data_IF_188141623793
#
_entry.id   IF_188141623793
#
_cell.length_a   1.000
_cell.length_b   1.000
_cell.length_c   1.000
_cell.angle_alpha   90.00
_cell.angle_beta   90.00
_cell.angle_gamma   90.00
#
_symmetry.space_group_name_H-M   'P 1'
#
loop_
_entity.id
_entity.type
_entity.pdbx_description
1 polymer ?
#
# COMPACT_ATOMS: atom_id res chain seq x y z
N UNK A 1 18.43 28.69 18.37
CA UNK A 1 17.23 29.59 19.39
C UNK A 1 16.47 28.19 19.96
N UNK A 2 16.20 28.39 21.45
CA UNK A 2 15.37 27.17 22.12
C UNK A 2 13.86 27.31 21.72
N UNK A 3 13.38 26.10 21.40
CA UNK A 3 11.57 25.64 21.62
C UNK A 3 11.43 26.48 22.70
N UNK A 4 10.53 27.12 22.89
CA UNK A 4 9.41 27.43 24.42
C UNK A 4 8.01 26.38 24.42
N UNK A 5 7.70 26.31 23.55
CA UNK A 5 6.76 25.51 23.54
C UNK A 5 5.99 25.05 22.28
N UNK A 6 5.03 24.33 22.06
CA UNK A 6 4.65 24.22 20.42
C UNK A 6 2.81 23.72 21.37
N UNK A 7 2.20 24.25 20.17
CA UNK A 7 0.49 23.76 19.68
C UNK A 7 0.63 22.87 18.50
N UNK A 8 -0.63 22.31 18.69
CA UNK A 8 -0.84 20.93 17.83
C UNK A 8 -2.50 21.15 17.81
N UNK A 9 -3.02 21.71 16.81
CA UNK A 9 -4.44 21.90 16.19
C UNK A 9 -5.06 20.72 15.37
N UNK A 10 -4.35 20.63 14.97
CA UNK A 10 -4.41 19.52 13.64
C UNK A 10 -3.17 18.95 12.73
N UNK A 11 -3.19 17.68 12.27
CA UNK A 11 -2.19 16.90 11.75
C UNK A 11 -1.54 18.04 10.69
N UNK A 12 -2.35 18.66 9.95
CA UNK A 12 -1.97 19.70 8.70
C UNK A 12 -1.59 21.27 9.44
N UNK A 13 -1.85 21.32 10.67
CA UNK A 13 -1.92 22.58 11.10
C UNK A 13 -1.12 22.31 13.01
N UNK A 14 0.21 23.45 12.79
CA UNK A 14 0.55 23.50 14.10
C UNK A 14 1.41 24.89 14.37
N UNK A 15 1.59 25.34 15.59
CA UNK A 15 2.55 26.57 16.23
C UNK A 15 3.95 26.13 16.89
N UNK A 16 4.78 26.10 16.91
CA UNK A 16 5.94 26.24 17.64
C UNK A 16 6.66 27.47 18.29
N UNK A 17 6.59 27.82 19.41
CA UNK A 17 7.17 29.03 19.81
C UNK A 17 8.56 28.91 20.14
N UNK A 18 9.52 30.01 19.74
CA UNK A 18 10.37 29.87 19.96
C UNK A 18 10.94 31.26 21.31
N UNK A 19 12.79 30.70 21.39
CA UNK A 19 12.90 31.96 22.38
C UNK A 19 12.95 33.42 21.92
N UNK A 20 12.39 34.31 22.54
CA UNK A 20 12.53 35.82 22.46
C UNK A 20 10.71 36.06 21.36
N UNK A 21 9.88 34.99 21.70
CA UNK A 21 8.57 34.85 21.09
C UNK A 21 7.83 34.78 19.82
N UNK A 22 9.37 34.53 18.85
CA UNK A 22 9.22 34.34 17.68
C UNK A 22 8.00 32.88 17.35
N UNK A 23 7.13 33.13 16.81
CA UNK A 23 5.84 32.27 16.69
C UNK A 23 6.07 31.46 14.88
N UNK A 24 6.27 30.09 14.61
CA UNK A 24 6.56 29.35 13.22
C UNK A 24 5.27 28.65 13.31
N UNK A 25 4.61 28.65 12.23
CA UNK A 25 3.30 27.93 11.48
C UNK A 25 4.41 26.94 10.66
N UNK A 26 3.61 25.47 10.96
CA UNK A 26 3.82 24.31 10.36
C UNK A 26 2.67 22.89 10.16
N UNK A 27 3.08 22.61 9.59
CA UNK A 27 2.21 21.05 10.24
C UNK A 27 2.14 20.80 11.53
N UNK A 28 0.91 19.91 12.12
CA UNK A 28 1.15 19.08 13.11
C UNK A 28 1.80 18.53 13.49
N UNK A 29 1.81 17.71 12.33
CA UNK A 29 2.63 16.38 12.33
C UNK A 29 4.42 16.14 12.68
N UNK A 30 5.14 17.58 12.25
CA UNK A 30 6.12 18.15 12.70
C UNK A 30 6.11 18.72 13.67
N UNK A 31 4.69 20.10 13.90
CA UNK A 31 4.94 20.78 15.50
C UNK A 31 5.07 19.72 16.71
N UNK A 32 4.66 18.28 16.59
CA UNK A 32 4.54 17.79 17.75
C UNK A 32 5.51 16.94 18.14
N UNK A 33 7.18 16.84 16.91
CA UNK A 33 7.99 15.97 17.35
C UNK A 33 8.85 17.51 17.49
N UNK A 34 8.50 18.47 18.38
CA UNK A 34 9.75 19.62 18.53
C UNK A 34 9.79 19.51 19.83
N UNK A 35 10.66 19.28 21.04
CA UNK A 35 9.90 19.54 22.77
C UNK A 35 10.48 21.20 22.75
N UNK A 36 9.77 21.48 24.22
CA UNK A 36 10.42 22.55 24.66
C UNK A 36 11.91 22.29 25.28
N UNK A 37 12.83 23.31 24.97
CA UNK A 37 14.16 23.01 24.87
C UNK A 37 15.13 22.29 24.09
N UNK A 38 14.45 21.98 22.42
CA UNK A 38 15.44 21.58 21.88
C UNK A 38 16.10 22.72 21.28
N UNK A 39 17.07 22.67 20.48
CA UNK A 39 17.96 23.57 19.96
C UNK A 39 17.80 23.12 18.28
N UNK A 40 17.45 24.27 18.20
CA UNK A 40 17.29 24.55 16.77
C UNK A 40 17.62 25.84 15.85
N UNK A 41 18.14 25.72 14.87
CA UNK A 41 18.40 26.57 13.89
C UNK A 41 17.48 27.49 12.69
N UNK A 42 17.53 28.64 12.81
CA UNK A 42 16.29 29.13 12.18
C UNK A 42 16.91 29.76 10.87
N UNK A 43 16.66 29.71 9.97
CA UNK A 43 16.99 30.27 8.80
C UNK A 43 15.73 31.08 7.90
N UNK A 44 15.85 33.02 8.09
CA UNK A 44 14.06 33.38 7.55
C UNK A 44 15.12 34.60 7.08
N UNK A 45 14.24 35.15 6.44
CA UNK A 45 14.72 36.75 5.62
C UNK A 45 13.51 37.55 6.06
N UNK A 46 12.92 37.07 7.01
CA UNK A 46 11.51 37.69 7.31
C UNK A 46 11.38 38.04 8.68
N UNK A 47 11.30 39.83 9.15
CA UNK A 47 11.48 40.45 10.38
C UNK A 47 9.96 40.70 11.07
N UNK A 48 9.56 39.57 11.36
CA UNK A 48 8.44 39.79 11.87
C UNK A 48 7.74 38.20 13.13
N UNK A 49 6.86 38.61 13.79
CA UNK A 49 7.11 38.31 15.13
C UNK A 49 5.96 36.24 15.11
N UNK A 50 5.42 36.68 13.75
CA UNK A 50 5.04 35.17 13.24
C UNK A 50 5.43 35.12 12.10
N UNK A 51 5.90 33.69 11.84
CA UNK A 51 6.35 33.29 10.46
C UNK A 51 5.62 31.93 9.71
N UNK A 52 5.17 32.37 8.41
CA UNK A 52 4.38 31.32 7.47
C UNK A 52 5.22 30.17 6.88
N UNK A 53 4.59 29.12 6.71
CA UNK A 53 4.76 28.19 6.14
C UNK A 53 5.96 27.93 5.17
N UNK A 54 6.03 29.61 4.14
CA UNK A 54 7.33 29.25 3.32
C UNK A 54 8.22 30.14 3.26
N UNK A 55 8.39 30.66 4.69
CA UNK A 55 8.86 31.59 4.96
C UNK A 55 10.30 31.61 5.56
N UNK A 56 10.87 30.43 5.91
CA UNK A 56 11.64 29.88 7.21
C UNK A 56 12.32 28.13 6.75
N UNK A 57 13.68 28.24 6.76
CA UNK A 57 13.72 26.87 7.30
C UNK A 57 13.88 26.19 8.51
N UNK A 58 14.27 25.50 9.10
CA UNK A 58 14.40 24.93 10.40
C UNK A 58 14.71 23.36 10.34
N UNK A 59 15.97 23.62 11.45
CA UNK A 59 17.21 22.29 11.98
C UNK A 59 16.97 22.04 12.87
N UNK A 60 17.05 21.15 13.45
CA UNK A 60 17.47 20.72 14.76
C UNK A 60 18.85 19.96 13.99
N UNK A 61 18.68 18.32 14.92
CA UNK A 61 19.45 17.46 14.44
C UNK A 61 19.70 16.89 13.09
N UNK A 62 18.15 16.48 12.99
CA UNK A 62 18.37 16.37 11.75
C UNK A 62 17.09 17.93 10.75
N UNK A 63 17.07 17.89 9.19
CA UNK A 63 16.09 18.81 8.70
C UNK A 63 14.69 18.37 9.07
N UNK A 64 14.17 19.76 9.41
CA UNK A 64 12.61 19.70 10.44
C UNK A 64 11.65 20.38 9.15
N UNK A 65 12.34 21.90 8.84
CA UNK A 65 11.56 22.15 7.73
C UNK A 65 12.07 23.01 6.65
N UNK A 66 11.30 22.98 5.72
CA UNK A 66 10.74 22.52 4.65
C UNK A 66 10.60 20.93 5.15
N UNK A 67 9.53 20.33 4.76
CA UNK A 67 9.18 18.87 4.98
C UNK A 67 9.95 17.86 3.41
N UNK A 68 9.90 16.60 4.00
CA UNK A 68 10.83 15.78 2.89
C UNK A 68 9.64 15.84 1.36
N UNK A 69 10.58 15.89 0.70
CA UNK A 69 10.18 15.74 -0.71
C UNK A 69 10.99 15.65 -2.10
N UNK A 70 10.46 14.70 -2.76
CA UNK A 70 11.64 14.13 -4.44
C UNK A 70 10.39 13.90 -5.27
N UNK A 71 11.13 14.82 -6.43
CA UNK A 71 10.57 14.25 -7.58
C UNK A 71 11.50 13.37 -8.17
N UNK A 72 10.66 12.54 -9.05
CA UNK A 72 11.14 11.03 -9.44
C UNK A 72 10.65 10.78 -10.51
N UNK A 73 11.31 10.66 -11.30
CA UNK A 73 10.93 9.65 -13.13
C UNK A 73 10.89 8.24 -12.53
N UNK A 74 9.71 7.64 -12.70
CA UNK A 74 9.25 6.19 -12.82
C UNK A 74 9.02 5.78 -13.87
N UNK A 75 10.04 4.80 -14.75
CA UNK A 75 9.67 4.22 -15.69
C UNK A 75 9.26 2.60 -15.70
N UNK A 76 8.14 2.42 -16.24
CA UNK A 76 7.22 0.98 -16.91
C UNK A 76 7.68 0.76 -17.69
N UNK A 77 8.55 -0.33 -17.74
CA UNK A 77 8.85 -1.26 -19.08
C UNK A 77 7.89 -1.79 -19.77
N UNK A 78 7.58 -2.38 -20.89
CA UNK A 78 6.34 -2.89 -21.46
C UNK A 78 6.99 -4.38 -21.26
N UNK A 79 6.25 -5.21 -21.88
CA UNK A 79 5.85 -6.67 -21.63
C UNK A 79 7.25 -7.59 -22.64
N UNK A 80 7.15 -6.61 -23.35
CA UNK A 80 8.37 -7.41 -24.50
C UNK A 80 9.35 -6.46 -24.66
N UNK A 81 9.64 -5.74 -23.48
CA UNK A 81 11.04 -4.44 -23.41
C UNK A 81 10.58 -3.04 -24.44
N UNK A 82 11.59 -2.35 -23.83
CA UNK A 82 11.26 -0.81 -24.16
C UNK A 82 10.28 0.09 -22.68
N UNK A 83 10.29 1.54 -23.37
CA UNK A 83 9.33 2.05 -22.16
C UNK A 83 7.72 2.19 -22.57
N UNK A 84 7.10 2.04 -21.88
CA UNK A 84 5.58 1.82 -22.04
C UNK A 84 5.24 2.66 -21.55
N UNK A 85 5.31 3.50 -20.11
CA UNK A 85 5.12 4.42 -19.91
C UNK A 85 6.01 5.27 -18.51
N UNK A 86 5.98 6.51 -18.75
CA UNK A 86 7.08 7.15 -17.99
C UNK A 86 6.03 8.03 -16.98
N UNK A 87 6.19 7.92 -15.46
CA UNK A 87 5.22 8.66 -14.59
C UNK A 87 6.21 10.05 -13.96
N UNK A 88 5.99 10.95 -13.63
CA UNK A 88 6.41 12.16 -13.14
C UNK A 88 5.53 11.76 -11.74
N UNK A 89 6.18 11.65 -10.31
CA UNK A 89 6.36 11.76 -9.44
C UNK A 89 6.64 12.20 -8.51
N UNK A 90 5.81 12.80 -7.36
CA UNK A 90 6.56 13.36 -6.31
C UNK A 90 6.01 12.60 -5.16
N UNK A 91 7.41 12.60 -4.26
CA UNK A 91 7.30 11.64 -3.08
C UNK A 91 7.11 12.60 -1.76
N UNK A 92 6.43 13.10 -1.26
CA UNK A 92 6.39 14.06 -0.01
C UNK A 92 5.79 13.91 0.88
N UNK A 93 5.97 14.39 2.54
CA UNK A 93 5.48 14.14 3.29
C UNK A 93 3.93 14.55 3.49
N UNK A 94 2.51 14.13 4.06
CA UNK A 94 1.63 14.83 4.19
C UNK A 94 1.53 16.37 4.97
N UNK A 95 1.29 17.35 4.41
CA UNK A 95 0.94 18.36 4.74
C UNK A 95 -0.22 18.97 4.95
N UNK A 96 -0.92 19.29 4.03
CA UNK A 96 -2.69 19.54 3.38
C UNK A 96 -3.57 18.81 4.22
N UNK A 97 -4.93 18.87 4.37
CA UNK A 97 -5.85 18.57 4.98
C UNK A 97 -6.27 17.55 3.90
N UNK A 98 -6.31 17.93 2.59
CA UNK A 98 -6.79 17.04 1.30
C UNK A 98 -5.70 16.05 1.28
N UNK A 99 -4.69 15.70 2.01
CA UNK A 99 -3.54 14.86 1.76
C UNK A 99 -3.99 13.70 2.82
N UNK A 100 -4.89 13.84 4.26
CA UNK A 100 -5.04 12.82 4.74
C UNK A 100 -6.62 12.79 4.62
N UNK A 101 -7.37 13.08 3.70
CA UNK A 101 -8.11 12.79 3.58
C UNK A 101 -8.09 11.82 1.61
N UNK A 102 -7.34 11.98 1.18
CA UNK A 102 -6.61 10.83 0.16
C UNK A 102 -6.18 9.77 1.14
N UNK A 103 -5.02 10.10 1.74
CA UNK A 103 -5.07 8.24 2.65
C UNK A 103 -5.93 7.97 2.80
N UNK A 104 -7.28 8.47 3.78
CA UNK A 104 -8.22 7.81 4.39
C UNK A 104 -9.11 7.25 3.12
N UNK A 105 -8.85 7.73 2.05
CA UNK A 105 -9.59 7.18 0.42
C UNK A 105 -9.12 5.98 0.25
N UNK A 106 -7.54 6.23 0.21
CA UNK A 106 -7.02 4.95 -0.28
C UNK A 106 -6.55 3.67 0.94
N UNK A 107 -7.13 3.98 2.33
CA UNK A 107 -7.34 2.80 2.92
C UNK A 107 -8.70 1.93 2.95
N UNK A 108 -9.66 2.50 2.16
CA UNK A 108 -10.84 1.81 1.86
C UNK A 108 -10.67 1.05 1.09
N UNK A 109 -9.65 1.06 0.02
CA UNK A 109 -9.08 0.16 -0.99
C UNK A 109 -8.22 -0.65 -0.26
N UNK A 110 -8.01 -0.43 0.65
CA UNK A 110 -7.40 -1.90 1.52
C UNK A 110 -8.04 -2.68 1.95
N UNK A 111 -9.21 -2.14 3.00
CA UNK A 111 -10.37 -2.84 3.84
C UNK A 111 -11.33 -3.55 2.74
N UNK A 112 -11.45 -2.99 1.74
CA UNK A 112 -12.20 -2.92 0.49
C UNK A 112 -13.12 -4.75 0.87
N UNK A 113 -12.78 -5.61 1.56
CA UNK A 113 -13.39 -6.97 1.95
C UNK A 113 -13.91 -6.87 3.68
N UNK A 114 -13.83 -5.69 4.42
CA UNK A 114 -14.05 -5.86 5.95
C UNK A 114 -14.92 -4.43 6.01
N UNK A 115 -16.12 -4.01 6.05
CA UNK A 115 -17.18 -2.60 6.05
C UNK A 115 -16.60 -1.93 7.46
N UNK A 116 -15.32 -1.91 7.50
CA UNK A 116 -14.74 -1.19 9.29
C UNK A 116 -14.58 0.50 8.39
N UNK A 117 -15.22 1.10 9.32
CA UNK A 117 -15.15 2.32 9.22
C UNK A 117 -13.50 3.30 9.55
N UNK A 118 -12.48 3.34 9.03
CA UNK A 118 -11.08 4.10 8.69
C UNK A 118 -11.10 5.54 9.33
N UNK A 119 -11.59 6.15 9.05
CA UNK A 119 -11.77 8.06 9.51
C UNK A 119 -12.56 8.19 10.47
N UNK A 120 -11.77 8.93 11.47
CA UNK A 120 -12.55 9.79 12.31
C UNK A 120 -12.60 11.23 12.18
N UNK A 121 -13.48 11.57 12.67
CA UNK A 121 -13.99 13.25 12.16
C UNK A 121 -14.35 14.50 13.52
N UNK A 122 -14.18 15.39 13.24
CA UNK A 122 -14.73 16.05 14.53
C UNK A 122 -15.43 17.30 14.04
N UNK A 123 -16.66 17.59 14.40
CA UNK A 123 -16.89 18.98 14.01
C UNK A 123 -16.31 20.15 14.63
N UNK A 124 -15.93 20.72 14.46
CA UNK A 124 -15.33 22.27 15.14
C UNK A 124 -16.46 23.17 15.77
N UNK A 125 -17.23 23.18 15.01
CA UNK A 125 -19.00 23.99 15.24
C UNK A 125 -19.25 22.91 16.86
N UNK A 126 -19.68 21.82 16.79
CA UNK A 126 -20.41 21.22 18.36
C UNK A 126 -19.37 20.54 18.34
N UNK A 127 -18.37 20.11 18.39
CA UNK A 127 -17.36 19.26 18.91
C UNK A 127 -17.41 17.58 18.92
N UNK A 128 -18.49 17.40 18.16
CA UNK A 128 -18.86 15.93 17.82
C UNK A 128 -17.82 15.04 17.15
N UNK A 129 -17.68 14.53 17.44
CA UNK A 129 -16.93 13.20 17.07
C UNK A 129 -17.61 12.00 15.97
N UNK A 130 -17.25 12.11 14.52
CA UNK A 130 -17.93 11.24 13.73
C UNK A 130 -17.09 10.14 13.02
N UNK A 131 -17.82 9.21 12.71
CA UNK A 131 -17.08 7.70 12.29
C UNK A 131 -17.39 7.57 10.62
N UNK A 132 -16.59 8.29 9.44
CA UNK A 132 -17.67 8.15 8.52
C UNK A 132 -15.96 8.16 6.91
N UNK A 133 -16.25 6.69 6.71
CA UNK A 133 -14.89 6.62 5.30
C UNK A 133 -14.59 7.97 4.29
N UNK A 134 -16.18 8.47 3.86
CA UNK A 134 -16.05 9.85 3.83
C UNK A 134 -16.10 10.95 4.63
N UNK A 135 -15.72 12.06 3.96
CA UNK A 135 -16.47 13.64 5.01
C UNK A 135 -17.16 13.79 4.58
N UNK A 136 -17.98 13.13 6.57
CA UNK A 136 -19.39 13.49 6.75
C UNK A 136 -19.34 15.10 6.75
N UNK A 137 -21.16 15.11 6.26
CA UNK A 137 -22.14 16.32 7.05
C UNK A 137 -22.15 15.99 8.56
N UNK A 138 -22.20 16.99 9.61
CA UNK A 138 -22.38 17.13 10.59
C UNK A 138 -23.58 17.32 10.60
N UNK A 139 -24.51 16.48 11.38
CA UNK A 139 -25.72 17.05 11.90
C UNK A 139 -26.46 18.16 12.63
N UNK A 140 -25.53 19.13 12.87
CA UNK A 140 -25.84 20.68 13.23
C UNK A 140 -25.70 21.33 11.89
N UNK A 141 -25.31 20.76 11.05
CA UNK A 141 -24.87 21.48 9.64
C UNK A 141 -23.22 21.95 9.63
N UNK A 142 -22.34 21.43 10.02
CA UNK A 142 -20.89 22.08 10.51
C UNK A 142 -20.38 21.04 9.58
N UNK A 143 -19.19 21.39 8.81
CA UNK A 143 -18.15 21.20 7.78
C UNK A 143 -16.88 19.94 9.11
N UNK A 144 -17.46 19.00 9.11
CA UNK A 144 -16.59 17.69 9.93
C UNK A 144 -15.22 17.75 9.19
N UNK A 145 -13.95 17.67 10.43
CA UNK A 145 -12.61 17.73 10.21
C UNK A 145 -11.94 16.66 10.33
N UNK A 146 -11.27 16.24 9.95
CA UNK A 146 -10.59 14.61 10.10
C UNK A 146 -9.36 14.61 10.78
N UNK A 147 -10.31 14.02 12.27
CA UNK A 147 -9.41 14.07 13.56
C UNK A 147 -8.69 12.85 13.44
N UNK A 148 -8.17 11.92 13.28
CA UNK A 148 -7.76 10.52 13.04
C UNK A 148 -7.50 8.98 12.18
N UNK A 149 -6.56 8.61 11.46
CA UNK A 149 -7.02 7.16 10.65
C UNK A 149 -6.76 6.42 11.74
N UNK A 150 -8.06 6.03 11.38
CA UNK A 150 -8.33 4.24 12.26
C UNK A 150 -6.82 3.24 12.15
N UNK A 151 -6.28 3.00 13.26
CA UNK A 151 -4.59 1.85 13.25
C UNK A 151 -3.61 3.13 13.05
N UNK A 152 -3.51 4.02 12.51
CA UNK A 152 -2.66 5.04 12.99
C UNK A 152 -2.39 5.75 14.48
N UNK A 153 -1.47 6.01 14.76
CA UNK A 153 -1.11 6.97 16.04
C UNK A 153 -0.64 8.43 15.83
N UNK A 154 -0.65 9.05 17.12
CA UNK A 154 -0.01 10.36 17.18
C UNK A 154 1.48 10.67 16.39
N UNK A 155 2.10 9.23 16.78
CA UNK A 155 3.47 9.14 16.29
C UNK A 155 3.69 8.82 14.50
N UNK A 156 2.72 8.38 14.27
CA UNK A 156 2.45 8.51 12.52
C UNK A 156 2.82 9.42 11.72
N UNK A 157 3.87 9.40 11.23
CA UNK A 157 4.33 10.22 9.80
C UNK A 157 3.67 9.62 8.51
N UNK A 158 3.29 10.04 7.51
CA UNK A 158 3.03 9.59 6.25
C UNK A 158 4.05 9.76 5.03
N UNK A 159 4.07 9.25 4.43
CA UNK A 159 4.60 9.98 3.06
C UNK A 159 3.84 9.55 1.92
N UNK A 160 3.65 10.26 1.07
CA UNK A 160 2.86 10.30 -0.20
C UNK A 160 3.32 10.00 -1.36
N UNK A 161 2.69 9.19 -2.11
CA UNK A 161 3.71 9.30 -4.10
C UNK A 161 2.30 9.95 -4.56
N UNK A 162 2.31 11.39 -5.32
CA UNK A 162 1.46 12.14 -5.92
C UNK A 162 1.80 11.97 -7.05
N UNK A 163 1.22 12.09 -7.98
CA UNK A 163 0.95 12.08 -9.76
C UNK A 163 1.21 13.86 -9.76
N UNK A 164 2.10 13.95 -10.41
CA UNK A 164 2.87 15.68 -10.80
C UNK A 164 1.95 16.08 -12.14
N UNK A 165 2.42 14.91 -13.15
CA UNK A 165 1.83 14.86 -14.90
C UNK A 165 0.60 14.20 -14.65
N UNK A 166 -0.64 14.80 -14.35
CA UNK A 166 -2.11 13.91 -14.38
C UNK A 166 -2.89 13.90 -15.17
N UNK A 167 -3.77 12.95 -15.70
CA UNK A 167 -4.63 13.16 -16.46
C UNK A 167 -5.80 13.39 -15.51
N UNK A 168 -6.97 14.22 -16.47
CA UNK A 168 -8.22 14.55 -15.32
C UNK A 168 -9.12 13.70 -14.96
N UNK A 169 -8.91 12.57 -15.06
CA UNK A 169 -9.31 10.93 -14.13
C UNK A 169 -8.32 10.26 -13.57
N UNK A 170 -7.31 10.44 -13.20
CA UNK A 170 -6.08 10.25 -12.64
C UNK A 170 -6.29 10.45 -11.23
N UNK A 171 -5.96 10.02 -9.91
CA UNK A 171 -5.85 10.45 -8.36
C UNK A 171 -4.77 11.20 -8.78
N UNK A 172 -5.14 12.14 -8.00
CA UNK A 172 -3.48 13.43 -6.99
C UNK A 172 -2.46 12.20 -6.33
N UNK A 173 -3.12 11.49 -5.23
CA UNK A 173 -2.19 10.39 -4.82
C UNK A 173 -2.44 9.20 -5.04
N UNK A 174 -1.47 8.34 -5.79
CA UNK A 174 -1.44 6.96 -6.07
C UNK A 174 -1.01 6.00 -5.03
N UNK A 175 -0.57 6.49 -3.85
CA UNK A 175 -0.18 5.84 -3.02
C UNK A 175 0.33 6.41 -1.42
N UNK A 176 0.36 5.83 -0.45
CA UNK A 176 0.87 6.38 0.51
C UNK A 176 2.32 5.53 1.25
N UNK A 177 2.82 5.77 2.49
CA UNK A 177 3.64 4.83 3.30
C UNK A 177 3.24 5.26 4.68
N UNK A 178 3.42 5.02 5.65
CA UNK A 178 2.91 5.37 6.97
C UNK A 178 4.47 4.13 7.88
N UNK A 179 4.77 5.47 8.40
CA UNK A 179 6.45 5.36 9.40
C UNK A 179 5.76 5.74 10.47
N UNK A 180 5.91 4.54 11.69
CA UNK A 180 5.80 4.92 12.98
C UNK A 180 7.25 4.22 13.48
N UNK A 181 7.34 5.32 15.11
CA UNK A 181 8.09 4.21 16.20
C UNK A 181 8.16 2.69 16.18
N UNK A 182 9.18 2.28 16.90
CA UNK A 182 9.50 0.67 16.84
C UNK A 182 7.96 0.14 17.72
N UNK A 183 7.19 -0.11 17.54
CA UNK A 183 5.71 -0.84 17.78
C UNK A 183 4.80 -1.89 16.73
N UNK A 184 4.15 -2.22 17.66
CA UNK A 184 4.08 -3.17 18.68
C UNK A 184 5.31 -4.04 19.20
N UNK A 185 5.73 -3.95 20.79
CA UNK A 185 6.28 -5.36 20.81
C UNK A 185 6.20 -6.50 20.55
N UNK A 186 7.32 -7.36 19.88
CA UNK A 186 6.83 -8.46 19.20
C UNK A 186 7.81 -9.54 19.69
N UNK A 187 6.93 -10.54 19.44
CA UNK A 187 7.18 -11.87 20.26
C UNK A 187 7.13 -13.13 18.93
N UNK A 188 7.92 -14.49 19.18
CA UNK A 188 8.20 -15.47 18.07
C UNK A 188 7.65 -16.36 19.05
N UNK A 189 6.67 -17.39 18.53
CA UNK A 189 6.44 -18.96 18.30
C UNK A 189 7.31 -19.88 18.06
N UNK A 190 7.96 -20.41 19.07
CA UNK A 190 8.83 -21.85 18.36
C UNK A 190 8.18 -23.02 19.02
N UNK A 191 9.10 -24.53 18.21
CA UNK A 191 8.49 -25.64 19.16
C UNK A 191 8.93 -25.51 20.56
N UNK A 192 10.07 -24.65 20.87
CA UNK A 192 10.29 -24.66 22.20
C UNK A 192 9.89 -23.48 23.06
N UNK A 193 8.52 -22.74 22.33
CA UNK A 193 8.09 -22.16 23.20
C UNK A 193 8.28 -20.65 22.93
N UNK A 194 7.28 -19.65 23.87
CA UNK A 194 7.22 -18.32 23.50
C UNK A 194 8.37 -17.78 23.51
N UNK A 195 9.10 -16.82 22.32
CA UNK A 195 9.85 -15.72 22.75
C UNK A 195 9.77 -14.76 22.92
N UNK A 196 9.64 -13.83 24.09
CA UNK A 196 9.12 -12.72 24.45
C UNK A 196 10.52 -11.59 23.71
N UNK A 197 9.85 -10.84 23.03
CA UNK A 197 10.77 -8.94 22.87
C UNK A 197 11.78 -9.66 21.85
N UNK A 198 11.67 -10.48 20.69
CA UNK A 198 12.55 -11.30 20.01
C UNK A 198 13.54 -10.48 19.54
N UNK A 199 13.03 -8.72 18.74
CA UNK A 199 13.41 -7.85 18.83
C UNK A 199 15.06 -7.82 18.98
N UNK A 200 14.50 -7.09 20.46
CA UNK A 200 15.70 -7.00 21.65
C UNK A 200 16.53 -8.18 21.69
N UNK A 201 16.46 -9.62 21.64
CA UNK A 201 17.39 -10.42 21.32
C UNK A 201 18.32 -10.70 20.12
N UNK A 202 17.88 -9.81 19.13
CA UNK A 202 18.56 -9.79 17.89
C UNK A 202 19.50 -8.60 18.09
N UNK A 203 18.88 -7.71 18.54
CA UNK A 203 19.61 -6.18 18.23
C UNK A 203 19.53 -5.60 19.79
N UNK A 204 20.35 -4.21 19.60
CA UNK A 204 20.39 -3.53 21.16
C UNK A 204 19.15 -2.89 21.12
N UNK A 205 18.99 -3.41 23.01
CA UNK A 205 17.50 -2.83 22.95
C UNK A 205 17.16 -1.39 22.93
N UNK A 206 18.12 -0.64 23.52
CA UNK A 206 18.17 1.18 23.24
C UNK A 206 17.65 1.12 21.81
N UNK A 207 17.80 0.04 20.86
CA UNK A 207 17.36 1.30 19.34
C UNK A 207 15.90 0.70 18.88
N UNK A 208 15.38 0.46 20.15
CA UNK A 208 13.87 -0.08 19.85
C UNK A 208 13.25 0.94 21.68
N UNK A 209 14.10 1.49 22.23
CA UNK A 209 13.09 2.34 23.51
C UNK A 209 14.09 3.34 23.77
N UNK A 210 13.71 4.54 24.32
CA UNK A 210 12.21 4.22 24.50
C UNK A 210 11.01 4.50 23.46
N UNK A 211 9.92 3.69 23.19
CA UNK A 211 9.36 4.02 22.32
C UNK A 211 8.11 4.78 22.82
N UNK A 212 6.98 5.14 21.87
CA UNK A 212 5.79 5.73 21.74
C UNK A 212 4.97 4.53 22.01
N UNK A 213 4.29 4.32 23.76
CA UNK A 213 3.36 3.18 24.31
C UNK A 213 2.22 3.84 24.65
N UNK A 214 1.63 5.17 24.11
CA UNK A 214 0.45 5.58 23.76
C UNK A 214 0.17 5.72 24.68
N UNK A 215 -1.20 6.28 25.26
CA UNK A 215 -1.58 7.16 26.58
C UNK A 215 -2.25 8.32 26.12
N UNK A 216 -3.05 8.82 27.53
CA UNK A 216 -4.11 10.16 27.28
C UNK A 216 -3.30 11.29 27.12
N UNK A 217 -1.80 11.53 27.69
CA UNK A 217 -1.02 12.67 27.16
C UNK A 217 -0.26 12.16 26.30
N UNK A 218 -0.73 11.90 25.27
CA UNK A 218 0.30 11.58 23.90
C UNK A 218 1.21 12.63 23.93
N UNK A 219 1.12 13.67 23.94
CA UNK A 219 2.36 14.72 23.81
C UNK A 219 3.83 14.50 24.64
N UNK A 220 3.47 13.81 26.29
CA UNK A 220 4.60 13.46 26.95
C UNK A 220 5.23 12.46 26.71
N UNK A 221 4.44 11.43 26.10
CA UNK A 221 4.83 10.37 25.19
C UNK A 221 5.97 10.47 24.38
N UNK A 222 5.45 11.42 22.85
CA UNK A 222 5.78 11.05 22.41
C UNK A 222 7.48 12.05 22.59
N UNK A 223 7.78 12.94 23.54
CA UNK A 223 8.57 13.87 24.32
C UNK A 223 9.78 12.52 24.94
N UNK A 224 9.35 11.43 25.12
CA UNK A 224 9.76 9.93 25.44
C UNK A 224 10.46 10.00 24.68
N UNK A 225 10.49 9.66 22.97
CA UNK A 225 10.31 8.66 21.94
C UNK A 225 12.25 8.95 21.43
N UNK A 226 12.82 8.13 21.81
CA UNK A 226 13.94 7.99 21.42
C UNK A 226 14.76 6.73 20.95
N UNK A 227 14.53 6.45 19.70
CA UNK A 227 14.69 5.16 19.12
C UNK A 227 15.50 5.10 18.00
N UNK A 228 16.36 3.80 17.69
CA UNK A 228 17.28 3.70 16.54
C UNK A 228 16.85 2.85 15.52
N UNK A 229 15.56 2.72 15.61
CA UNK A 229 14.94 2.20 14.31
C UNK A 229 13.31 2.83 14.25
N UNK A 230 12.88 2.01 12.86
CA UNK A 230 11.78 2.65 12.18
C UNK A 230 11.11 1.70 11.63
N UNK A 231 9.56 1.82 12.13
CA UNK A 231 8.76 0.84 11.07
C UNK A 231 7.80 1.16 10.09
N UNK A 232 7.93 0.60 8.98
CA UNK A 232 7.25 0.82 7.79
C UNK A 232 5.78 -0.14 8.46
N UNK A 233 4.81 0.59 8.92
CA UNK A 233 3.58 0.25 9.55
C UNK A 233 2.53 -0.41 8.31
N UNK A 234 2.56 0.60 7.08
CA UNK A 234 1.72 0.61 6.23
C UNK A 234 2.20 1.00 4.55
N UNK A 235 2.10 0.23 3.73
CA UNK A 235 2.31 0.36 2.01
C UNK A 235 0.74 0.40 1.89
N UNK A 236 0.34 1.57 1.36
CA UNK A 236 -1.28 1.06 0.24
C UNK A 236 -0.84 1.97 -0.90
N UNK A 237 -0.83 1.32 -2.06
CA UNK A 237 -0.80 2.04 -3.80
C UNK A 237 -2.27 1.74 -3.88
N UNK A 238 -2.60 2.56 -4.92
CA UNK A 238 -4.28 2.76 -5.70
C UNK A 238 -4.50 1.08 -6.33
N UNK A 239 -5.51 0.88 -6.60
CA UNK A 239 -5.48 -0.12 -7.30
C UNK A 239 -5.43 -0.61 -8.55
N UNK A 240 -5.39 0.94 -9.53
CA UNK A 240 -5.15 0.50 -10.99
C UNK A 240 -3.80 0.50 -10.76
N UNK A 241 -3.06 1.53 -10.16
CA UNK A 241 -1.59 0.97 -10.04
C UNK A 241 -0.49 0.76 -9.65
N UNK A 242 -1.06 -0.44 -8.47
CA UNK A 242 -0.10 -1.86 -7.76
C UNK A 242 0.38 -2.19 -8.63
N UNK A 243 0.37 -2.46 -9.76
CA UNK A 243 1.05 -3.23 -10.96
C UNK A 243 1.94 -2.68 -11.31
N UNK A 244 2.14 -0.95 -11.02
CA UNK A 244 3.62 -0.35 -11.64
C UNK A 244 4.38 0.01 -11.00
N UNK A 245 4.43 -1.22 -9.61
CA UNK A 245 6.14 -1.02 -8.95
C UNK A 245 5.90 0.16 -8.19
N UNK A 246 5.32 0.83 -7.78
CA UNK A 246 4.99 2.25 -6.54
C UNK A 246 5.30 1.27 -5.24
N UNK A 247 4.77 0.47 -4.93
CA UNK A 247 5.10 0.10 -3.95
C UNK A 247 6.65 -0.15 -3.11
N UNK A 248 7.72 -0.45 -4.24
CA UNK A 248 8.62 -0.64 -4.14
C UNK A 248 9.49 0.94 -4.26
N UNK A 249 9.05 1.59 -5.25
CA UNK A 249 9.74 3.06 -5.19
C UNK A 249 9.06 3.51 -3.44
N UNK A 250 7.74 3.98 -3.40
CA UNK A 250 7.67 4.31 -1.87
C UNK A 250 8.49 3.74 -0.51
N UNK A 251 9.12 2.49 -0.41
CA UNK A 251 9.37 1.67 0.21
C UNK A 251 11.44 2.78 0.32
N UNK A 252 12.03 2.32 -1.33
CA UNK A 252 13.20 3.05 -1.17
C UNK A 252 13.25 4.48 -1.20
N UNK A 253 12.33 4.95 -1.04
CA UNK A 253 11.96 6.87 -0.96
C UNK A 253 11.57 7.25 0.69
N UNK A 254 11.13 6.04 1.27
CA UNK A 254 11.06 6.14 2.45
C UNK A 254 12.46 5.78 3.50
N UNK A 255 13.01 5.36 2.93
CA UNK A 255 14.49 4.42 3.49
C UNK A 255 15.25 6.06 2.93
N UNK A 256 15.09 6.34 2.42
CA UNK A 256 15.88 8.22 2.05
C UNK A 256 15.27 8.81 2.66
N UNK A 257 14.31 8.96 3.43
CA UNK A 257 13.39 9.80 4.20
C UNK A 257 14.00 9.65 5.85
N UNK A 258 13.96 8.49 6.07
CA UNK A 258 14.38 7.66 7.21
C UNK A 258 16.08 8.27 7.21
N UNK A 259 16.84 8.20 6.79
CA UNK A 259 18.06 8.43 6.18
C UNK A 259 18.65 9.83 6.59
N UNK A 260 18.01 10.64 5.54
CA UNK A 260 18.33 12.06 5.74
C UNK A 260 17.51 12.86 6.83
N UNK A 261 16.45 12.04 7.62
CA UNK A 261 15.91 13.06 8.43
C UNK A 261 15.29 12.32 9.49
N UNK A 262 16.47 11.24 10.14
CA UNK A 262 15.82 10.31 11.11
C UNK A 262 14.48 9.82 11.61
N UNK A 263 13.45 9.87 10.24
CA UNK A 263 11.70 9.81 10.87
C UNK A 263 11.59 8.42 11.05
N UNK A 264 10.40 8.27 12.23
CA UNK A 264 9.34 9.81 12.28
C UNK A 264 9.62 10.79 12.99
N UNK A 265 10.62 10.30 14.06
CA UNK A 265 10.75 11.39 15.17
C UNK A 265 11.54 12.59 14.84
N UNK A 266 13.06 12.06 13.99
CA UNK A 266 14.37 13.42 13.54
C UNK A 266 14.76 13.35 14.56
N UNK A 267 15.39 12.18 16.10
CA UNK A 267 15.70 13.21 16.90
C UNK A 267 17.04 12.07 16.85
N UNK A 268 17.17 10.84 16.27
CA UNK A 268 18.39 9.79 16.58
C UNK A 268 18.51 9.13 15.45
N UNK A 269 19.85 8.70 14.88
CA UNK A 269 20.10 7.90 13.61
C UNK A 269 19.58 6.60 13.88
N UNK A 270 18.94 6.64 12.24
CA UNK A 270 18.50 4.95 12.33
C UNK A 270 19.31 4.17 12.13
N UNK A 271 19.68 2.74 12.72
CA UNK A 271 20.50 1.79 12.40
C UNK A 271 19.68 0.99 11.37
N UNK A 272 18.22 0.86 11.93
CA UNK A 272 17.14 -0.47 10.73
C UNK A 272 16.51 0.66 10.49
N UNK A 273 15.47 -0.66 9.30
CA UNK A 273 13.62 -0.58 9.39
C UNK A 273 13.41 -1.67 9.01
N UNK A 274 11.81 -1.44 9.54
CA UNK A 274 11.91 -3.51 9.51
C UNK A 274 9.94 -3.09 9.21
N UNK A 275 9.56 -4.29 9.02
CA UNK A 275 8.12 -3.99 8.69
C UNK A 275 7.51 -5.40 9.07
N UNK A 276 6.32 -5.59 9.65
CA UNK A 276 5.50 -6.74 9.98
C UNK A 276 4.03 -6.90 8.59
N UNK A 277 4.75 -7.46 7.92
CA UNK A 277 3.61 -7.49 6.42
C UNK A 277 2.85 -8.91 5.84
N UNK A 278 2.04 -9.43 6.44
CA UNK A 278 1.48 -10.42 5.82
C UNK A 278 1.10 -10.90 3.88
N UNK A 279 1.31 -9.53 3.55
CA UNK A 279 1.33 -9.76 2.45
C UNK A 279 2.61 -9.79 1.67
N UNK A 280 3.76 -10.07 2.59
CA UNK A 280 5.32 -10.53 1.78
C UNK A 280 5.11 -11.42 1.70
N UNK A 281 4.46 -12.15 1.94
CA UNK A 281 4.53 -13.84 1.48
C UNK A 281 4.10 -14.06 0.22
N UNK A 282 3.16 -13.13 -0.19
CA UNK A 282 2.35 -12.97 -1.81
C UNK A 282 3.28 -12.18 -2.53
N UNK A 283 3.99 -11.45 -2.48
CA UNK A 283 4.56 -10.33 -3.50
C UNK A 283 6.01 -10.07 -2.98
N UNK A 284 7.26 -10.08 -3.31
CA UNK A 284 8.51 -10.08 -2.60
C UNK A 284 9.09 -8.15 -3.63
N UNK A 285 8.21 -7.37 -3.23
CA UNK A 285 8.40 -6.36 -2.93
C UNK A 285 9.09 -5.29 -2.17
N UNK A 286 9.22 -6.32 -0.85
CA UNK A 286 10.03 -5.99 0.26
C UNK A 286 11.49 -6.48 0.03
N UNK A 287 11.25 -7.40 -0.04
CA UNK A 287 12.48 -8.19 -0.71
C UNK A 287 13.35 -8.05 -2.07
N UNK A 288 12.78 -7.29 -3.22
CA UNK A 288 13.26 -6.78 -4.31
C UNK A 288 13.83 -4.80 -4.10
N UNK A 289 13.75 -4.64 -2.77
CA UNK A 289 14.30 -3.47 -1.95
C UNK A 289 15.54 -3.79 -1.41
N UNK A 290 15.67 -4.89 -0.50
CA UNK A 290 16.80 -5.77 -0.49
C UNK A 290 16.20 -6.17 1.41
N UNK A 291 14.69 -5.83 1.84
CA UNK A 291 14.53 -6.01 3.02
C UNK A 291 14.90 -7.78 3.47
N UNK A 292 14.99 -8.24 4.49
CA UNK A 292 15.86 -9.34 4.77
C UNK A 292 14.18 -10.28 5.64
N UNK A 293 13.85 -11.25 5.47
CA UNK A 293 13.01 -11.91 6.21
C UNK A 293 13.81 -12.79 7.43
N UNK A 294 13.39 -12.43 8.66
CA UNK A 294 14.11 -13.00 9.60
C UNK A 294 13.32 -13.93 10.32
N UNK A 295 11.50 -13.58 10.77
CA UNK A 295 10.85 -14.51 11.35
C UNK A 295 9.71 -14.12 11.79
N UNK A 296 8.90 -15.18 11.68
CA UNK A 296 7.29 -15.10 11.77
C UNK A 296 7.21 -14.43 13.74
N UNK A 297 5.95 -13.04 13.75
CA UNK A 297 5.05 -13.10 14.89
C UNK A 297 4.47 -14.31 15.43
N UNK A 298 4.51 -13.72 17.24
CA UNK A 298 3.89 -14.95 17.88
C UNK A 298 2.53 -15.14 16.95
N UNK A 299 1.35 -14.41 16.48
CA UNK A 299 0.36 -14.78 15.80
C UNK A 299 0.85 -14.98 14.30
N UNK A 300 1.72 -15.13 13.34
CA UNK A 300 2.38 -15.57 12.04
C UNK A 300 2.59 -14.76 11.27
N UNK A 301 2.63 -13.86 11.84
CA UNK A 301 2.86 -12.15 10.47
C UNK A 301 4.48 -12.05 10.24
N UNK A 302 4.67 -12.38 8.99
CA UNK A 302 6.35 -12.57 8.81
C UNK A 302 6.61 -10.92 9.05
N UNK A 303 8.27 -10.82 9.37
CA UNK A 303 8.63 -9.47 9.92
C UNK A 303 9.65 -9.68 9.20
N UNK A 304 10.06 -8.77 8.26
CA UNK A 304 11.71 -8.56 7.29
C UNK A 304 12.04 -7.02 8.02
N UNK A 305 13.26 -6.71 7.66
CA UNK A 305 14.09 -6.07 8.26
C UNK A 305 15.27 -5.43 6.80
N UNK A 306 15.40 -4.21 6.95
CA UNK A 306 16.37 -3.38 5.59
C UNK A 306 17.48 -2.79 6.74
N UNK A 307 18.78 -3.10 7.05
CA UNK A 307 19.61 -2.46 7.70
C UNK A 307 20.18 -0.81 6.92
N UNK A 308 20.19 -0.10 7.92
CA UNK A 308 20.57 0.67 7.22
C UNK A 308 22.19 1.43 7.34
N UNK A 309 22.73 0.80 8.40
CA UNK A 309 24.45 1.00 9.02
C UNK A 309 24.58 -0.56 9.05
N UNK A 310 26.29 -0.54 8.68
CA UNK A 310 26.96 -1.63 8.65
C UNK A 310 26.86 -2.24 10.14
N UNK A 311 26.38 -2.07 10.97
CA UNK A 311 26.05 -2.48 12.73
C UNK A 311 24.80 -3.31 12.86
N UNK A 312 24.10 -2.85 11.88
CA UNK A 312 22.96 -3.58 11.81
C UNK A 312 22.87 -4.52 10.73
N UNK A 313 23.83 -4.60 9.60
CA UNK A 313 23.65 -5.67 8.53
C UNK A 313 24.21 -6.17 9.36
N UNK A 314 25.45 -6.19 10.20
CA UNK A 314 26.07 -7.72 11.03
C UNK A 314 25.34 -8.15 12.26
N UNK A 315 24.51 -7.72 12.68
CA UNK A 315 23.39 -7.93 13.78
C UNK A 315 22.67 -9.12 12.95
N UNK A 316 22.17 -8.98 11.86
CA UNK A 316 21.07 -9.25 10.86
C UNK A 316 21.60 -10.71 9.66
N UNK A 317 23.14 -10.49 9.41
CA UNK A 317 23.82 -11.56 9.06
C UNK A 317 24.20 -12.69 10.47
N UNK A 318 24.24 -12.71 11.65
CA UNK A 318 24.89 -13.31 12.71
C UNK A 318 23.53 -14.07 12.92
N UNK A 319 22.63 -12.92 13.60
CA UNK A 319 20.76 -13.93 13.19
C UNK A 319 20.67 -14.92 11.94
N UNK A 320 21.04 -14.69 10.75
CA UNK A 320 20.34 -15.43 9.70
C UNK A 320 21.39 -16.63 10.00
N UNK A 321 23.09 -16.22 10.12
CA UNK A 321 23.84 -18.12 10.41
C UNK A 321 23.08 -18.78 12.08
N UNK A 322 23.01 -17.94 12.73
CA UNK A 322 22.97 -18.82 14.49
C UNK A 322 21.92 -19.28 14.92
N UNK A 323 20.63 -18.46 14.10
CA UNK A 323 19.46 -18.94 14.45
C UNK A 323 19.08 -20.15 13.55
N UNK A 324 18.00 -21.05 14.19
CA UNK A 324 18.44 -22.35 13.37
C UNK A 324 17.14 -22.40 12.36
N UNK A 325 15.61 -21.57 12.68
CA UNK A 325 14.50 -20.84 12.15
C UNK A 325 14.94 -20.10 11.10
N UNK A 326 15.76 -18.92 11.03
CA UNK A 326 16.09 -17.98 10.27
C UNK A 326 17.51 -18.43 9.25
N UNK A 327 18.54 -19.46 9.89
CA UNK A 327 19.07 -20.47 8.92
C UNK A 327 18.31 -21.03 7.85
N UNK A 328 17.00 -21.54 7.91
CA UNK A 328 16.45 -22.67 7.74
C UNK A 328 15.46 -22.09 6.07
N UNK A 329 15.55 -20.27 5.95
CA UNK A 329 15.36 -19.17 4.82
C UNK A 329 16.23 -18.85 4.61
N UNK A 330 17.49 -18.57 4.82
CA UNK A 330 18.31 -17.31 4.92
C UNK A 330 18.05 -16.16 4.19
N UNK A 331 17.00 -15.49 4.72
CA UNK A 331 16.56 -14.22 4.49
C UNK A 331 15.48 -14.15 3.52
N UNK A 332 15.40 -15.18 3.40
CA UNK A 332 13.96 -15.04 1.86
C UNK A 332 12.99 -15.86 2.43
N UNK A 333 11.52 -14.63 2.54
CA UNK A 333 10.18 -15.23 2.53
C UNK A 333 9.56 -15.35 0.74
N UNK A 334 9.81 -14.93 0.25
CA UNK A 334 8.86 -15.25 -1.00
C UNK A 334 9.86 -16.38 -1.83
N UNK A 335 9.39 -17.47 -2.23
CA UNK A 335 9.32 -18.18 -2.84
C UNK A 335 8.23 -18.50 -4.71
N UNK A 336 8.76 -18.33 -5.37
CA UNK A 336 8.01 -18.94 -6.68
C UNK A 336 7.64 -20.09 -6.66
N UNK A 337 6.31 -20.18 -6.67
CA UNK A 337 6.02 -21.76 -6.90
C UNK A 337 5.59 -22.13 -8.36
N UNK A 338 5.76 -21.34 -9.25
CA UNK A 338 5.80 -21.29 -10.69
C UNK A 338 7.19 -21.71 -10.84
N UNK A 339 7.12 -22.87 -11.62
CA UNK A 339 8.35 -23.45 -12.03
C UNK A 339 8.14 -22.77 -13.75
N UNK A 340 9.64 -22.17 -14.38
CA UNK A 340 9.79 -21.92 -15.46
C UNK A 340 9.08 -23.54 -16.37
N UNK A 341 7.94 -22.96 -16.87
CA UNK A 341 7.32 -23.81 -18.34
C UNK A 341 8.46 -23.45 -19.43
N UNK A 342 9.14 -24.87 -19.88
CA UNK A 342 9.16 -24.79 -21.21
C UNK A 342 8.29 -24.21 -22.55
N UNK A 343 7.81 -23.31 -22.77
CA UNK A 343 6.77 -22.62 -23.29
C UNK A 343 6.27 -24.20 -24.84
N UNK A 344 5.13 -24.11 -25.05
CA UNK A 344 4.68 -25.19 -25.92
C UNK A 344 5.52 -25.05 -26.94
N UNK A 345 5.84 -26.65 -27.28
CA UNK A 345 6.80 -26.95 -28.47
C UNK A 345 6.22 -26.53 -29.96
N UNK A 346 4.79 -26.02 -30.20
CA UNK A 346 4.50 -25.89 -31.44
C UNK A 346 3.19 -24.74 -30.59
N UNK A 347 2.32 -24.56 -32.15
CA UNK A 347 1.19 -23.67 -32.12
C UNK A 347 0.58 -24.16 -32.10
N UNK A 348 -0.69 -23.08 -30.85
CA UNK A 348 -2.03 -23.74 -30.87
C UNK A 348 -2.86 -23.34 -32.53
N UNK A 349 -3.88 -24.86 -32.55
CA UNK A 349 -4.24 -23.92 -34.00
C UNK A 349 -5.70 -24.36 -34.16
N UNK A 350 -6.55 -23.44 -34.47
CA UNK A 350 -8.31 -24.17 -34.44
C UNK A 350 -8.30 -24.15 -36.03
N UNK A 351 -8.73 -25.00 -36.41
CA UNK A 351 -9.04 -25.47 -37.71
C UNK A 351 -10.76 -25.22 -38.50
N UNK A 352 -11.21 -24.43 -38.74
CA UNK A 352 -12.54 -24.48 -39.22
C UNK A 352 -13.47 -24.63 -37.79
N UNK A 353 -13.52 -24.22 -36.67
CA UNK A 353 -14.48 -25.29 -35.71
C UNK A 353 -15.44 -24.20 -35.67
N UNK A 354 -16.22 -25.08 -35.35
CA UNK A 354 -17.78 -24.68 -35.40
C UNK A 354 -18.22 -25.48 -33.59
N UNK A 355 -18.63 -24.11 -33.06
CA UNK A 355 -19.64 -24.47 -31.24
C UNK A 355 -20.67 -23.85 -31.61
N UNK A 356 -21.90 -24.48 -31.01
CA UNK A 356 -22.74 -24.50 -30.85
C UNK A 356 -23.31 -24.67 -29.58
N UNK A 357 -24.45 -23.99 -28.92
CA UNK A 357 -25.00 -24.58 -27.67
C UNK A 357 -26.36 -24.37 -27.91
N UNK A 358 -26.84 -25.80 -27.46
CA UNK A 358 -28.16 -26.18 -27.39
C UNK A 358 -29.16 -25.86 -26.29
N UNK A 359 -30.50 -25.10 -26.05
CA UNK A 359 -31.30 -25.26 -25.21
C UNK A 359 -32.48 -25.70 -25.06
N UNK A 360 -32.75 -26.37 -24.52
CA UNK A 360 -33.97 -27.03 -24.08
C UNK A 360 -35.23 -26.18 -24.26
N UNK A 361 -36.05 -25.75 -24.89
CA UNK A 361 -37.40 -24.34 -24.50
C UNK A 361 -38.38 -25.43 -24.15
N UNK A 362 -38.58 -26.32 -22.99
CA UNK A 362 -39.84 -26.96 -22.39
C UNK A 362 -40.39 -25.69 -21.57
N UNK A 363 -41.95 -26.19 -21.54
CA UNK A 363 -42.90 -25.26 -21.47
C UNK A 363 -43.47 -26.24 -20.06
N UNK A 364 -43.20 -27.32 -19.98
CA UNK A 364 -44.03 -28.65 -18.96
C UNK A 364 -43.63 -27.97 -17.37
N UNK A 365 -42.50 -27.34 -16.94
CA UNK A 365 -42.65 -26.72 -15.78
C UNK A 365 -43.71 -25.27 -15.51
N UNK A 366 -44.09 -24.82 -16.59
CA UNK A 366 -44.72 -23.95 -16.60
C UNK A 366 -46.11 -23.72 -16.10
N UNK A 367 -47.01 -23.15 -15.42
CA UNK A 367 -48.52 -23.17 -14.88
C UNK A 367 -49.42 -23.11 -16.20
N UNK A 368 -50.54 -23.96 -16.01
CA UNK A 368 -51.52 -23.97 -17.37
C UNK A 368 -51.95 -22.62 -17.88
N UNK A 369 -52.21 -21.48 -17.69
CA UNK A 369 -52.52 -20.25 -17.90
C UNK A 369 -51.39 -19.37 -19.21
N UNK A 370 -50.16 -20.14 -18.33
CA UNK A 370 -48.81 -19.48 -19.10
C UNK A 370 -48.49 -20.09 -20.13
N UNK A 371 -48.96 -21.52 -20.28
CA UNK A 371 -48.84 -22.33 -21.37
C UNK A 371 -49.75 -22.01 -22.39
N UNK A 372 -50.98 -22.10 -22.15
CA UNK A 372 -52.11 -21.45 -22.77
C UNK A 372 -51.97 -20.12 -23.74
N UNK A 373 -51.59 -19.26 -23.14
CA UNK A 373 -51.32 -17.98 -23.70
C UNK A 373 -49.72 -18.21 -24.53
N UNK A 374 -49.08 -18.50 -24.28
CA UNK A 374 -48.10 -19.14 -25.17
C UNK A 374 -48.18 -19.89 -26.31
N UNK A 375 -48.95 -20.59 -26.05
CA UNK A 375 -49.78 -21.79 -27.65
C UNK A 375 -50.48 -20.77 -27.90
N UNK A 376 -51.61 -20.15 -27.89
CA UNK A 376 -52.03 -18.96 -28.65
C UNK A 376 -51.69 -17.97 -28.93
N UNK A 377 -49.92 -17.77 -29.14
CA UNK A 377 -49.05 -17.53 -29.97
C UNK A 377 -47.96 -18.13 -30.73
N UNK A 378 -48.33 -19.35 -30.74
CA UNK A 378 -47.80 -20.41 -31.59
C UNK A 378 -46.19 -20.41 -30.58
N UNK A 379 -46.10 -20.36 -29.57
CA UNK A 379 -44.59 -20.68 -28.69
C UNK A 379 -44.85 -22.35 -28.67
N UNK A 380 -44.16 -23.21 -29.13
CA UNK A 380 -44.40 -24.71 -28.85
C UNK A 380 -42.44 -24.91 -28.10
N UNK A 381 -42.49 -26.37 -27.44
CA UNK A 381 -41.27 -27.06 -27.26
C UNK A 381 -40.57 -26.61 -28.28
N UNK A 382 -39.18 -26.05 -28.64
CA UNK A 382 -37.94 -26.17 -29.00
C UNK A 382 -36.75 -26.80 -28.69
N UNK A 383 -36.14 -27.05 -29.30
CA UNK A 383 -34.48 -26.66 -29.56
C UNK A 383 -34.11 -25.76 -29.88
N UNK A 384 -33.42 -24.66 -29.40
CA UNK A 384 -32.96 -23.39 -29.45
C UNK A 384 -31.50 -23.82 -29.84
N UNK A 385 -30.76 -23.71 -31.22
CA UNK A 385 -29.27 -24.05 -31.37
C UNK A 385 -28.73 -23.11 -31.40
N UNK A 386 -27.93 -22.28 -30.68
CA UNK A 386 -26.97 -20.45 -31.16
C UNK A 386 -25.63 -21.02 -31.63
N UNK A 387 -25.26 -21.12 -32.68
CA UNK A 387 -23.96 -21.14 -33.01
C UNK A 387 -23.11 -19.74 -32.36
N UNK A 388 -22.22 -20.42 -31.49
CA UNK A 388 -20.89 -19.44 -31.16
C UNK A 388 -20.05 -18.94 -32.08
N UNK A 389 -19.55 -20.29 -32.40
CA UNK A 389 -18.29 -19.93 -33.33
C UNK A 389 -18.66 -20.72 -34.66
N UNK A 390 -18.15 -19.90 -35.61
CA UNK A 390 -18.55 -20.44 -36.92
C UNK A 390 -17.46 -20.48 -38.17
N UNK A 391 -16.82 -22.02 -38.35
CA UNK A 391 -15.31 -21.68 -39.00
C UNK A 391 -14.44 -21.18 -38.27
N UNK A 392 -14.26 -20.94 -37.37
CA UNK A 392 -12.64 -20.36 -36.26
C UNK A 392 -11.62 -20.80 -36.90
N UNK A 393 -10.93 -20.05 -37.83
CA UNK A 393 -9.49 -20.55 -37.67
C UNK A 393 -9.02 -19.21 -37.07
N UNK A 394 -7.64 -19.96 -36.55
CA UNK A 394 -6.77 -19.16 -35.69
C UNK A 394 -5.44 -20.13 -35.37
N UNK A 395 -3.99 -19.49 -35.33
CA UNK A 395 -2.83 -19.87 -35.01
C UNK A 395 -2.38 -18.76 -34.15
N UNK A 396 -1.52 -19.87 -33.16
CA UNK A 396 -1.28 -18.65 -32.09
C UNK A 396 -0.07 -19.46 -31.65
N UNK A 397 1.16 -18.92 -32.24
CA UNK A 397 3.13 -19.08 -32.35
C UNK A 397 2.76 -19.67 -30.44
N UNK A 398 4.00 -20.25 -30.55
CA UNK A 398 4.84 -20.47 -29.29
C UNK A 398 5.58 -19.12 -28.28
N UNK A 399 5.21 -18.90 -27.12
CA UNK A 399 5.90 -17.95 -26.71
C UNK A 399 4.90 -16.30 -27.32
N UNK A 400 4.08 -16.32 -27.90
CA UNK A 400 3.38 -15.11 -27.95
C UNK A 400 2.31 -14.92 -27.00
N UNK A 401 1.82 -12.99 -26.98
CA UNK A 401 0.84 -12.51 -26.06
C UNK A 401 0.29 -12.27 -27.01
N UNK A 402 -1.29 -12.93 -26.24
CA UNK A 402 -2.08 -12.77 -27.42
C UNK A 402 -3.37 -12.25 -26.40
N UNK A 403 -4.28 -11.34 -27.03
CA UNK A 403 -5.36 -10.80 -26.21
C UNK A 403 -6.17 -10.77 -26.95
N UNK A 404 -7.37 -12.08 -26.65
CA UNK A 404 -8.84 -12.12 -26.47
C UNK A 404 -9.78 -11.02 -26.47
N UNK A 405 -10.12 -9.93 -27.23
CA UNK A 405 -11.13 -8.89 -26.89
C UNK A 405 -12.40 -9.08 -27.66
N UNK A 406 -13.43 -8.13 -27.41
CA UNK A 406 -15.02 -8.00 -28.10
C UNK A 406 -15.44 -8.24 -27.25
N UNK A 407 -17.01 -8.42 -27.34
CA UNK A 407 -18.33 -7.83 -26.29
C UNK A 407 -18.65 -8.90 -25.82
N UNK A 408 -19.55 -8.71 -24.80
CA UNK A 408 -20.12 -9.90 -24.23
C UNK A 408 -20.91 -10.54 -25.12
N UNK A 409 -20.82 -12.15 -24.80
CA UNK A 409 -21.48 -12.89 -25.45
C UNK A 409 -20.79 -13.06 -26.84
N UNK A 410 -19.40 -12.84 -27.27
CA UNK A 410 -19.09 -12.50 -28.68
C UNK A 410 -18.26 -14.39 -28.68
N UNK A 411 -18.70 -15.22 -27.83
CA UNK A 411 -17.99 -16.07 -27.95
C UNK A 411 -16.43 -16.03 -27.23
N UNK A 412 -15.61 -15.59 -26.80
CA UNK A 412 -14.96 -15.42 -25.94
C UNK A 412 -14.48 -16.64 -24.69
N UNK A 413 -15.24 -16.94 -24.33
CA UNK A 413 -15.28 -18.14 -22.76
C UNK A 413 -15.42 -18.89 -23.66
N UNK A 414 -16.02 -19.77 -24.96
CA UNK A 414 -16.47 -20.66 -25.63
C UNK A 414 -15.02 -20.82 -25.81
N UNK A 415 -14.37 -20.15 -26.53
CA UNK A 415 -13.07 -20.05 -27.38
C UNK A 415 -11.95 -20.60 -26.28
N UNK A 416 -12.23 -19.72 -25.23
CA UNK A 416 -10.97 -20.32 -23.65
C UNK A 416 -11.35 -21.83 -23.76
N UNK A 417 -12.48 -22.13 -23.44
CA UNK A 417 -13.07 -23.64 -22.90
C UNK A 417 -12.12 -24.72 -24.44
N UNK A 418 -12.45 -24.24 -25.55
CA UNK A 418 -12.13 -25.41 -25.91
C UNK A 418 -10.48 -25.07 -25.98
N UNK A 419 -9.85 -24.15 -25.95
CA UNK A 419 -8.33 -24.25 -25.64
C UNK A 419 -8.32 -25.27 -24.58
N UNK A 420 -8.76 -24.82 -23.46
CA UNK A 420 -8.98 -25.60 -22.67
C UNK A 420 -9.04 -27.16 -22.40
N UNK A 421 -9.86 -27.85 -23.73
CA UNK A 421 -9.85 -29.33 -23.72
C UNK A 421 -11.66 -29.41 -24.32
N UNK A 422 -12.16 -28.35 -24.35
CA UNK A 422 -13.60 -28.73 -24.27
C UNK A 422 -13.51 -28.98 -25.99
N UNK A 423 -14.59 -30.55 -26.26
CA UNK A 423 -14.61 -30.68 -27.69
C UNK A 423 -15.47 -29.51 -28.81
N UNK A 424 -15.31 -29.31 -30.03
CA UNK A 424 -15.80 -28.28 -30.65
C UNK A 424 -16.77 -29.35 -31.54
N UNK A 425 -18.11 -28.54 -32.16
CA UNK A 425 -18.83 -29.88 -32.57
C UNK A 425 -18.82 -29.87 -33.91
N UNK A 426 -17.95 -29.45 -35.08
CA UNK A 426 -16.77 -29.45 -36.23
C UNK A 426 -15.90 -29.01 -36.23
N UNK A 427 -14.93 -29.44 -37.08
CA UNK A 427 -13.79 -28.82 -37.12
C UNK A 427 -12.64 -29.54 -35.99
N UNK A 428 -11.40 -28.95 -35.63
CA UNK A 428 -10.43 -29.13 -35.32
C UNK A 428 -10.02 -28.07 -34.18
N UNK A 429 -9.32 -28.30 -32.98
CA UNK A 429 -8.74 -27.77 -31.61
C UNK A 429 -7.21 -28.49 -31.98
N UNK A 430 -6.62 -28.04 -32.06
CA UNK A 430 -4.98 -29.16 -32.00
C UNK A 430 -3.97 -27.70 -31.08
N UNK A 431 -3.92 -28.53 -29.54
CA UNK A 431 -2.81 -27.93 -28.41
C UNK A 431 -1.70 -28.51 -28.59
N UNK A 432 -0.93 -28.35 -28.62
CA UNK A 432 0.70 -29.21 -28.54
C UNK A 432 0.46 -29.78 -27.04
N UNK A 433 1.53 -30.81 -26.94
CA UNK A 433 1.50 -31.95 -25.60
C UNK A 433 2.66 -30.73 -24.90
N UNK A 434 2.52 -31.16 -23.38
CA UNK A 434 3.20 -30.13 -22.66
C UNK A 434 2.57 -29.53 -20.97
N UNK A 435 1.13 -29.75 -20.89
CA UNK A 435 0.66 -29.43 -19.69
C UNK A 435 1.61 -29.58 -18.51
#
# INVERSE_FOLDING_TARGET
>A
MRVVGRRVRWRWYGEVVLEGGLALRMTGDAAKWLRPEDQVRLATEFKKPLLGFDEYTLQGSFPIWPLFSREVAHVREGPLGGEAYRYRLRAREAMYEADFEAIAELEQYHYASEKEVVALWSCPRCGRTLQANSKPLCPCGGEARLKEIKGSTPASRFLLLELVERLPFEPRIVGYLRLDPPIPRMHRRTPKGLERDIRERIFPPDWFHPTYEGGLDWESALDRVHTAAARIARVVVHPDYRSEGFGSLLVRLALEWVRERAAPEGRREKHLVYTIAQMARYHPFFEKVGFRYLFDTASGRPVLFYPLTGEAEDYLERFLREDPYARAHGGRLFFSRFTPLQGLPGPIRLLGVYKAYRNHLDLSDLSPDVQEALSAFGVRARILERAVLRGADLEIPPKSVVVLAGASGAGKTTLLRLLLGEPPDAGEVVVPPGR
#
